data_IF_118816639957
#
_entry.id   IF_118816639957
#
_cell.length_a   1.000
_cell.length_b   1.000
_cell.length_c   1.000
_cell.angle_alpha   90.00
_cell.angle_beta   90.00
_cell.angle_gamma   90.00
#
_symmetry.space_group_name_H-M   'P 1'
#
loop_
_entity.id
_entity.type
_entity.pdbx_description
1 polymer ?
#
# COMPACT_ATOMS: atom_id res chain seq x y z
N UNK A 1 5.15 -12.41 -16.12
CA UNK A 1 4.14 -11.22 -15.70
C UNK A 1 4.57 -9.83 -14.62
N UNK A 2 4.21 -8.90 -15.48
CA UNK A 2 4.17 -7.52 -14.70
C UNK A 2 3.03 -7.42 -14.03
N UNK A 3 3.05 -7.19 -12.75
CA UNK A 3 2.34 -6.47 -12.07
C UNK A 3 2.39 -4.72 -11.87
N UNK A 4 1.64 -4.56 -12.17
CA UNK A 4 1.80 -2.72 -11.73
C UNK A 4 0.80 -2.61 -10.48
N UNK A 5 0.86 -1.94 -9.28
CA UNK A 5 -0.28 -1.94 -8.20
C UNK A 5 0.01 -0.57 -8.42
N UNK A 6 -1.77 0.08 -8.91
CA UNK A 6 -2.04 1.31 -8.41
C UNK A 6 -3.11 1.54 -7.04
N UNK A 7 -2.09 2.41 -5.75
CA UNK A 7 -2.46 2.38 -4.78
C UNK A 7 -3.09 4.08 -5.05
N UNK A 8 -4.85 4.10 -5.18
CA UNK A 8 -4.99 5.50 -4.91
C UNK A 8 -5.72 5.98 -3.60
N UNK A 9 -5.53 6.79 -2.81
CA UNK A 9 -6.09 7.67 -1.57
C UNK A 9 -7.26 8.07 -2.25
N UNK A 10 -7.40 7.52 -2.97
CA UNK A 10 -9.62 7.75 -3.36
C UNK A 10 -10.29 7.11 -4.11
N UNK A 11 -11.32 6.28 -4.17
CA UNK A 11 -11.88 5.35 -4.27
C UNK A 11 -12.10 4.87 -5.92
N UNK A 12 -12.29 3.57 -6.13
CA UNK A 12 -12.17 3.19 -7.82
C UNK A 12 -13.66 3.15 -8.13
N UNK A 13 -14.41 3.27 -7.29
CA UNK A 13 -16.10 2.80 -7.63
C UNK A 13 -16.92 4.32 -7.72
N UNK A 14 -16.97 5.15 -7.11
CA UNK A 14 -17.36 6.52 -6.91
C UNK A 14 -17.04 7.50 -6.02
N UNK A 15 -15.94 8.39 -6.31
CA UNK A 15 -15.22 9.28 -5.37
C UNK A 15 -14.96 10.99 -6.44
N UNK A 16 -15.11 11.84 -5.94
CA UNK A 16 -15.51 13.10 -6.51
C UNK A 16 -14.07 13.72 -5.85
N UNK A 17 -13.30 13.59 -7.07
CA UNK A 17 -12.02 14.39 -7.63
C UNK A 17 -12.38 16.24 -7.23
N UNK A 18 -11.74 17.22 -7.03
CA UNK A 18 -11.72 18.45 -6.74
C UNK A 18 -12.96 19.02 -7.75
N UNK A 19 -13.12 18.37 -8.84
CA UNK A 19 -13.92 18.48 -10.34
C UNK A 19 -15.04 17.86 -10.15
N UNK A 20 -15.62 17.50 -8.99
CA UNK A 20 -17.01 16.49 -9.12
C UNK A 20 -17.63 15.73 -9.84
N UNK A 21 -16.77 15.16 -10.67
CA UNK A 21 -16.59 14.44 -11.20
C UNK A 21 -16.40 12.68 -11.35
N UNK A 22 -17.69 11.76 -11.64
CA UNK A 22 -16.97 10.32 -10.84
C UNK A 22 -16.05 9.53 -12.29
N UNK A 23 -15.04 9.67 -11.69
CA UNK A 23 -14.16 8.39 -13.01
C UNK A 23 -14.81 7.37 -12.65
N UNK A 24 -15.55 6.84 -14.25
CA UNK A 24 -15.76 5.45 -14.38
C UNK A 24 -13.95 4.83 -14.89
N UNK A 25 -13.42 3.80 -13.55
CA UNK A 25 -11.95 3.33 -14.05
C UNK A 25 -12.49 2.20 -15.16
N UNK A 26 -13.39 1.56 -15.18
CA UNK A 26 -13.65 0.35 -16.01
C UNK A 26 -13.92 0.90 -17.59
N UNK A 27 -14.35 1.87 -17.78
CA UNK A 27 -13.56 2.76 -19.00
C UNK A 27 -12.66 3.49 -19.04
N UNK A 28 -12.02 3.74 -18.29
CA UNK A 28 -10.55 4.03 -18.38
C UNK A 28 -9.91 3.07 -18.44
N UNK A 29 -9.64 1.60 -18.20
CA UNK A 29 -8.50 1.09 -17.82
C UNK A 29 -9.30 -0.60 -18.16
N UNK A 30 -10.60 -0.83 -18.29
CA UNK A 30 -11.29 -1.66 -18.26
C UNK A 30 -11.74 -2.65 -19.63
N UNK A 31 -12.12 -1.93 -20.80
CA UNK A 31 -12.17 -2.36 -21.90
C UNK A 31 -11.23 -2.71 -22.94
N UNK A 32 -10.23 -1.91 -22.72
CA UNK A 32 -9.05 -2.63 -23.41
C UNK A 32 -7.31 -3.17 -22.66
N UNK A 33 -7.77 -3.00 -21.42
CA UNK A 33 -6.40 -3.16 -20.99
C UNK A 33 -6.25 -4.54 -19.44
N UNK A 34 -7.42 -3.61 -18.77
CA UNK A 34 -7.37 -4.71 -17.18
C UNK A 34 -9.12 -5.42 -17.00
N UNK A 35 -9.89 -6.14 -18.07
CA UNK A 35 -10.68 -6.33 -17.92
C UNK A 35 -11.68 -6.64 -16.52
N UNK A 36 -10.61 -7.20 -15.50
CA UNK A 36 -11.31 -7.99 -14.43
C UNK A 36 -10.62 -7.05 -13.34
N UNK A 37 -11.80 -6.29 -12.61
CA UNK A 37 -11.34 -5.56 -11.20
C UNK A 37 -11.99 -5.94 -10.04
N UNK A 38 -11.00 -5.67 -8.59
CA UNK A 38 -11.80 -6.29 -7.43
C UNK A 38 -11.58 -4.88 -6.61
N UNK A 39 -12.60 -4.71 -5.89
CA UNK A 39 -12.59 -3.10 -4.96
C UNK A 39 -12.63 -3.90 -3.50
N UNK A 40 -12.02 -3.08 -2.81
CA UNK A 40 -12.56 -3.21 -1.21
C UNK A 40 -12.78 -1.74 -0.63
N UNK A 41 -13.57 -1.39 0.04
CA UNK A 41 -13.69 -0.06 0.50
C UNK A 41 -13.55 -0.02 2.20
N UNK A 42 -12.88 0.79 2.84
CA UNK A 42 -12.65 0.77 4.08
C UNK A 42 -12.99 0.94 4.81
N UNK A 43 -14.36 1.98 5.02
CA UNK A 43 -15.48 2.18 5.63
C UNK A 43 -16.82 2.34 4.83
N UNK A 44 -16.84 1.63 3.78
CA UNK A 44 -17.82 1.73 3.04
C UNK A 44 -19.01 2.91 2.67
N UNK A 45 -18.07 3.95 2.65
CA UNK A 45 -18.49 5.49 2.23
C UNK A 45 -17.95 5.85 0.75
N UNK A 46 -17.95 4.93 0.01
CA UNK A 46 -16.66 5.63 -1.13
C UNK A 46 -15.87 6.35 -1.02
N UNK A 47 -14.82 6.85 -0.39
CA UNK A 47 -14.44 7.43 -0.31
C UNK A 47 -12.76 7.13 0.07
N UNK A 48 -12.47 5.99 0.78
CA UNK A 48 -11.53 5.26 0.53
C UNK A 48 -11.23 3.86 0.32
N UNK A 49 -10.58 3.18 -0.06
CA UNK A 49 -10.57 2.21 -0.91
C UNK A 49 -9.08 1.30 -1.58
N UNK A 50 -9.43 -0.18 -1.83
CA UNK A 50 -8.14 -0.50 -2.43
C UNK A 50 -8.93 -1.60 -3.76
N UNK A 51 -7.94 -1.52 -4.92
CA UNK A 51 -8.59 -2.18 -5.76
C UNK A 51 -7.55 -2.97 -6.40
N UNK A 52 -7.87 -3.63 -7.11
CA UNK A 52 -6.83 -5.03 -7.96
C UNK A 52 -7.64 -4.87 -9.37
N UNK A 53 -6.45 -4.87 -10.42
CA UNK A 53 -7.02 -4.28 -11.87
C UNK A 53 -6.12 -5.78 -12.20
N UNK A 54 -6.84 -6.56 -13.14
CA UNK A 54 -5.94 -8.15 -13.89
C UNK A 54 -6.61 -7.80 -15.39
N UNK A 55 -5.48 -8.19 -15.76
CA UNK A 55 -5.97 -8.98 -17.36
C UNK A 55 -6.08 -10.15 -17.42
N UNK A 56 -5.62 -11.04 -16.43
CA UNK A 56 -6.41 -12.94 -16.30
C UNK A 56 -7.86 -12.77 -15.45
N UNK A 57 -8.38 -13.43 -15.48
CA UNK A 57 -9.72 -13.79 -14.59
C UNK A 57 -9.22 -14.19 -13.49
N UNK A 58 -10.19 -13.35 -12.44
CA UNK A 58 -9.63 -13.78 -11.07
C UNK A 58 -11.22 -13.75 -10.22
N UNK A 59 -10.89 -14.08 -9.44
CA UNK A 59 -11.85 -14.14 -7.91
C UNK A 59 -12.20 -13.01 -6.87
N UNK A 60 -12.33 -12.05 -6.48
CA UNK A 60 -12.17 -10.98 -5.58
C UNK A 60 -13.14 -11.19 -4.31
N UNK A 61 -12.18 -10.79 -3.13
CA UNK A 61 -12.88 -10.65 -1.88
C UNK A 61 -12.45 -9.27 -1.14
N UNK A 62 -13.35 -8.78 -0.44
CA UNK A 62 -13.08 -7.48 0.14
C UNK A 62 -13.42 -8.43 1.97
N UNK A 63 -11.95 -8.06 2.35
CA UNK A 63 -11.91 -8.04 3.54
C UNK A 63 -11.18 -6.97 4.27
N UNK A 64 -11.86 -5.92 4.00
CA UNK A 64 -11.75 -4.92 5.32
C UNK A 64 -12.41 -4.99 6.34
N UNK A 65 -11.69 -4.12 7.01
CA UNK A 65 -12.18 -3.92 8.08
C UNK A 65 -12.01 -2.38 8.44
N UNK A 66 -12.87 -1.51 9.85
CA UNK A 66 -13.01 -0.20 9.74
C UNK A 66 -11.02 0.10 9.54
N UNK A 67 -10.83 1.17 9.01
CA UNK A 67 -9.40 2.00 8.82
C UNK A 67 -8.82 0.91 7.80
N UNK A 68 -8.70 -0.20 7.61
CA UNK A 68 -8.46 -1.16 6.98
C UNK A 68 -8.61 -1.53 5.58
N UNK A 69 -8.28 -0.78 4.28
CA UNK A 69 -8.97 -1.64 3.28
C UNK A 69 -8.15 -2.89 2.61
N UNK A 70 -8.75 -4.07 2.14
CA UNK A 70 -8.00 -4.96 1.81
C UNK A 70 -9.28 -5.86 0.77
N UNK A 71 -8.36 -6.13 -0.72
CA UNK A 71 -9.23 -6.83 -1.54
C UNK A 71 -7.73 -8.03 -1.43
N UNK A 72 -8.24 -9.05 -1.65
CA UNK A 72 -7.76 -10.72 -1.99
C UNK A 72 -8.27 -10.73 -3.64
N UNK A 73 -7.65 -11.03 -4.18
CA UNK A 73 -7.64 -11.54 -5.62
C UNK A 73 -7.03 -13.15 -6.15
N UNK A 74 -7.88 -13.88 -6.41
CA UNK A 74 -7.13 -15.54 -6.86
C UNK A 74 -7.26 -15.10 -8.39
N UNK A 75 -6.16 -14.72 -8.85
CA UNK A 75 -5.74 -14.78 -10.33
C UNK A 75 -5.90 -15.60 -10.52
N UNK A 76 -6.03 -16.30 -12.08
CA UNK A 76 -6.11 -17.69 -12.52
C UNK A 76 -4.85 -17.27 -13.71
N UNK A 77 -3.98 -17.84 -14.01
CA UNK A 77 -3.22 -18.10 -14.60
C UNK A 77 -3.14 -18.74 -16.05
N UNK A 78 -2.53 -18.10 -17.57
CA UNK A 78 -2.67 -19.11 -18.33
C UNK A 78 -1.62 -20.25 -17.86
N UNK A 79 -0.90 -20.43 -17.23
CA UNK A 79 0.00 -22.21 -17.04
C UNK A 79 -0.87 -22.57 -16.42
N UNK A 80 -1.82 -22.31 -15.66
CA UNK A 80 -2.98 -23.23 -14.88
C UNK A 80 -2.51 -22.94 -13.57
N UNK A 81 -1.53 -21.60 -12.96
CA UNK A 81 -1.14 -21.73 -11.73
C UNK A 81 -2.10 -21.17 -11.18
N UNK A 82 -2.34 -20.32 -9.96
CA UNK A 82 -3.10 -19.80 -9.31
C UNK A 82 -1.78 -18.87 -8.07
N UNK A 83 -2.55 -17.08 -8.58
CA UNK A 83 -1.43 -16.47 -7.52
C UNK A 83 -2.95 -15.29 -6.57
N UNK A 84 -2.54 -15.73 -5.31
CA UNK A 84 -3.50 -14.56 -4.34
C UNK A 84 -2.45 -13.40 -4.39
N UNK A 85 -3.07 -12.61 -4.92
CA UNK A 85 -3.28 -10.99 -4.75
C UNK A 85 -4.05 -10.27 -3.91
N UNK A 86 -2.88 -9.58 -2.32
CA UNK A 86 -3.69 -9.14 -1.55
C UNK A 86 -3.40 -7.42 -1.96
N UNK A 87 -4.18 -6.65 -1.90
CA UNK A 87 -4.21 -5.38 -2.10
C UNK A 87 -4.80 -4.53 -0.29
N UNK A 88 -4.13 -3.70 -0.44
CA UNK A 88 -4.00 -3.13 1.16
C UNK A 88 -3.47 -1.87 1.16
N UNK A 89 -4.31 -0.88 1.73
CA UNK A 89 -4.10 0.23 2.82
C UNK A 89 -4.36 0.35 3.90
N UNK A 90 -3.70 0.33 4.86
CA UNK A 90 -3.85 0.66 6.16
C UNK A 90 -3.63 1.87 6.17
N UNK A 91 -4.74 2.88 7.04
CA UNK A 91 -4.77 4.40 7.66
C UNK A 91 -3.05 4.24 8.70
N UNK A 92 -2.80 5.64 8.83
CA UNK A 92 -1.88 6.29 9.47
C UNK A 92 -2.44 5.67 10.92
N UNK A 93 -1.42 5.28 12.02
CA UNK A 93 -2.16 5.36 13.59
C UNK A 93 -2.37 7.14 13.89
N UNK A 94 -3.63 7.38 14.28
CA UNK A 94 -3.66 8.69 14.93
C UNK A 94 -4.50 8.36 16.43
N UNK A 95 -3.73 9.17 17.39
CA UNK A 95 -4.22 8.99 18.77
C UNK A 95 -5.34 10.12 18.57
N UNK A 96 -6.01 9.57 19.16
CA UNK A 96 -7.19 10.05 20.02
C UNK A 96 -7.43 10.87 21.37
N UNK A 97 -6.26 11.68 21.55
CA UNK A 97 -6.15 12.22 22.75
C UNK A 97 -6.75 13.26 23.11
N UNK A 98 -7.74 13.97 22.45
CA UNK A 98 -8.61 15.13 22.48
C UNK A 98 -9.91 14.72 22.25
N UNK A 99 -10.74 13.60 21.59
CA UNK A 99 -11.60 13.80 21.21
C UNK A 99 -12.31 15.00 20.11
N UNK A 100 -10.99 14.57 18.91
CA UNK A 100 -11.39 15.73 18.02
C UNK A 100 -10.30 15.11 16.97
N UNK A 101 -10.96 13.84 16.43
CA UNK A 101 -10.41 13.59 14.87
C UNK A 101 -10.21 11.96 15.33
N UNK A 102 -11.40 11.80 14.63
CA UNK A 102 -11.95 10.04 14.56
C UNK A 102 -11.34 10.14 13.57
N UNK A 103 -10.46 8.92 12.94
CA UNK A 103 -10.10 8.37 12.09
C UNK A 103 -9.54 6.73 12.44
N UNK A 104 -10.76 6.35 12.75
CA UNK A 104 -11.19 4.76 13.15
C UNK A 104 -10.49 3.65 12.69
N UNK A 105 -9.77 2.99 13.15
CA UNK A 105 -8.45 1.42 12.79
C UNK A 105 -7.87 1.21 14.27
N UNK A 106 -7.10 1.31 14.16
CA UNK A 106 -6.35 0.60 15.96
C UNK A 106 -5.15 1.63 16.56
N UNK A 107 -4.87 1.33 17.82
CA UNK A 107 -3.78 2.48 18.51
C UNK A 107 -2.99 2.06 17.72
N UNK A 108 -2.43 0.91 17.30
CA UNK A 108 -0.53 0.82 17.21
C UNK A 108 -0.82 0.03 16.60
N UNK A 109 0.55 0.19 15.88
CA UNK A 109 1.28 -0.70 14.73
C UNK A 109 1.10 -2.26 15.49
N UNK A 110 1.30 -2.77 16.08
CA UNK A 110 1.13 -4.61 17.26
C UNK A 110 -0.15 -4.84 16.36
N UNK A 111 -1.33 -3.72 16.84
CA UNK A 111 -2.33 -4.65 16.23
C UNK A 111 -2.80 -4.43 14.93
N UNK A 112 -2.24 -3.91 14.37
CA UNK A 112 -2.13 -3.76 12.82
C UNK A 112 -1.78 -5.06 12.11
N UNK A 113 -0.54 -5.54 12.77
CA UNK A 113 0.71 -6.11 12.29
C UNK A 113 0.01 -8.01 12.90
N UNK A 114 -1.06 -8.10 13.58
CA UNK A 114 -1.48 -9.10 14.26
C UNK A 114 -2.94 -8.99 12.82
N UNK A 115 -3.58 -8.07 12.45
CA UNK A 115 -4.57 -8.19 11.59
C UNK A 115 -3.89 -8.82 10.47
N UNK A 116 -3.02 -8.24 10.01
CA UNK A 116 -2.15 -8.70 8.71
C UNK A 116 -1.64 -10.08 8.61
N UNK A 117 -1.17 -10.29 10.05
CA UNK A 117 -1.21 -11.97 10.30
C UNK A 117 -2.55 -12.85 9.88
N UNK A 118 -3.28 -12.81 10.46
CA UNK A 118 -5.11 -13.05 10.23
C UNK A 118 -5.76 -12.65 9.13
N UNK A 119 -5.56 -11.58 8.70
CA UNK A 119 -6.48 -11.51 7.23
C UNK A 119 -5.67 -11.93 5.78
N UNK A 120 -4.13 -11.94 5.44
CA UNK A 120 -3.68 -11.58 4.48
C UNK A 120 -3.53 -13.09 4.25
N UNK A 121 -3.51 -13.62 3.12
CA UNK A 121 -2.87 -14.78 2.28
C UNK A 121 -1.98 -15.39 2.36
N UNK A 122 -1.04 -14.74 3.03
CA UNK A 122 0.23 -15.34 3.51
C UNK A 122 0.43 -16.80 3.77
N UNK A 123 1.13 -17.50 3.84
CA UNK A 123 1.67 -18.64 3.81
C UNK A 123 0.43 -19.93 2.90
N UNK A 124 -0.36 -19.29 1.96
CA UNK A 124 -1.34 -19.68 1.29
C UNK A 124 -0.86 -19.90 -0.26
N UNK A 125 0.11 -20.83 -0.64
CA UNK A 125 0.94 -20.99 -1.83
C UNK A 125 1.47 -19.67 -2.85
N UNK A 126 1.28 -19.29 -3.78
CA UNK A 126 2.06 -18.26 -4.35
C UNK A 126 0.95 -16.94 -4.17
N UNK A 127 1.54 -16.26 -3.26
CA UNK A 127 1.28 -14.91 -3.03
C UNK A 127 1.82 -13.71 -3.17
N UNK A 128 1.08 -12.59 -3.16
CA UNK A 128 1.55 -11.29 -3.12
C UNK A 128 0.63 -10.54 -1.99
N UNK A 129 1.65 -9.65 -1.50
CA UNK A 129 0.82 -8.59 -0.85
C UNK A 129 1.65 -7.30 -1.20
N UNK A 130 0.54 -6.17 -1.00
CA UNK A 130 1.38 -4.75 -1.67
C UNK A 130 0.28 -3.75 -1.53
N UNK A 131 0.99 -2.73 -1.29
CA UNK A 131 -0.04 -1.91 -0.61
C UNK A 131 0.90 -0.56 0.06
N UNK A 132 -0.02 0.36 0.38
CA UNK A 132 0.35 1.39 1.77
C UNK A 132 0.38 1.06 3.05
N UNK A 133 1.50 0.83 3.48
CA UNK A 133 1.03 0.10 4.77
C UNK A 133 1.29 0.94 5.97
N UNK A 134 1.53 2.83 5.38
CA UNK A 134 1.85 3.70 6.40
C UNK A 134 2.50 2.73 7.60
N UNK A 135 3.74 2.35 7.52
CA UNK A 135 4.79 1.94 8.03
C UNK A 135 5.94 1.94 7.10
N UNK A 136 7.31 2.22 8.90
CA UNK A 136 8.40 2.12 7.60
C UNK A 136 9.46 0.91 8.23
N UNK A 137 10.16 0.12 7.08
CA UNK A 137 10.73 -0.49 6.81
C UNK A 137 12.03 -0.50 8.44
N UNK A 138 11.62 -1.62 9.06
CA UNK A 138 13.33 -1.67 10.41
C UNK A 138 14.60 -1.76 9.29
N UNK A 139 14.43 -1.75 8.14
CA UNK A 139 15.41 -2.63 7.29
C UNK A 139 16.00 -1.00 6.63
N UNK A 140 15.62 0.09 6.55
CA UNK A 140 15.58 1.42 6.26
C UNK A 140 16.59 2.13 7.17
N UNK A 141 17.27 2.91 6.73
CA UNK A 141 17.69 4.48 7.45
C UNK A 141 16.94 5.66 7.27
N UNK A 142 16.87 6.15 8.20
CA UNK A 142 15.64 7.37 8.16
C UNK A 142 16.40 8.70 9.49
N UNK A 143 16.28 9.36 8.46
CA UNK A 143 16.70 10.99 9.38
C UNK A 143 15.81 11.22 10.20
N UNK A 144 15.41 11.22 11.30
CA UNK A 144 14.11 11.13 12.54
C UNK A 144 13.61 12.56 12.59
N UNK A 145 14.42 13.23 12.47
CA UNK A 145 14.15 14.77 12.54
C UNK A 145 13.51 15.47 11.01
N UNK A 146 14.35 14.88 9.96
CA UNK A 146 13.63 15.25 8.81
C UNK A 146 12.52 14.44 8.39
N UNK A 147 11.80 13.35 8.96
CA UNK A 147 10.71 12.52 9.27
C UNK A 147 9.88 13.56 9.88
N UNK A 148 10.18 14.20 11.24
CA UNK A 148 9.26 14.59 11.80
C UNK A 148 8.57 15.86 11.08
N UNK A 149 9.75 16.56 10.23
CA UNK A 149 9.08 17.68 9.86
C UNK A 149 8.13 17.35 8.72
N UNK A 150 8.18 16.40 7.47
CA UNK A 150 6.98 15.99 6.92
C UNK A 150 5.71 15.26 7.91
N UNK A 151 5.94 14.57 8.46
CA UNK A 151 4.65 14.25 9.30
C UNK A 151 4.10 15.62 10.64
N UNK A 152 4.92 16.24 10.85
CA UNK A 152 4.02 17.78 10.82
C UNK A 152 2.94 18.80 10.30
N UNK A 153 3.81 18.23 8.63
CA UNK A 153 2.61 18.98 7.42
C UNK A 153 1.42 18.53 7.49
N UNK A 154 1.14 16.78 8.42
CA UNK A 154 -0.43 15.94 8.07
C UNK A 154 -0.68 16.56 9.70
N UNK A 155 0.11 16.46 10.58
CA UNK A 155 -0.32 16.33 12.32
C UNK A 155 0.36 17.91 12.96
N UNK A 156 0.06 18.91 12.56
CA UNK A 156 0.68 20.34 13.06
C UNK A 156 1.02 19.89 14.84
N UNK A 157 0.55 19.09 15.78
CA UNK A 157 0.23 18.62 16.81
C UNK A 157 2.03 18.14 17.42
N UNK A 158 3.08 18.25 17.55
CA UNK A 158 4.12 18.04 17.31
C UNK A 158 4.18 16.79 18.54
N UNK A 159 3.75 16.33 19.85
CA UNK A 159 3.50 15.29 20.58
C UNK A 159 3.01 14.18 19.86
N UNK A 160 2.06 14.02 19.17
CA UNK A 160 0.81 13.64 18.26
C UNK A 160 1.93 12.83 17.32
N UNK A 161 2.58 14.28 15.92
CA UNK A 161 3.43 13.90 15.48
C UNK A 161 4.60 13.24 15.36
N UNK A 162 5.23 13.14 16.81
CA UNK A 162 6.61 12.26 17.20
C UNK A 162 6.03 10.84 17.64
N UNK A 163 4.74 10.90 18.11
CA UNK A 163 4.39 9.52 18.67
C UNK A 163 3.83 8.77 17.39
N UNK A 164 3.56 9.53 16.44
CA UNK A 164 3.05 8.47 15.33
C UNK A 164 4.49 8.28 14.53
N UNK A 165 5.13 9.30 14.50
CA UNK A 165 6.61 8.79 13.61
C UNK A 165 7.03 7.55 14.30
N UNK A 166 6.84 7.62 15.80
CA UNK A 166 7.70 6.47 16.53
C UNK A 166 6.39 5.11 16.75
N UNK A 167 5.78 4.88 16.25
CA UNK A 167 5.14 3.80 16.27
C UNK A 167 5.39 3.23 14.77
N UNK A 168 5.37 4.06 13.83
CA UNK A 168 5.78 3.72 12.34
C UNK A 168 7.01 3.12 12.13
N UNK A 169 8.15 4.08 13.10
CA UNK A 169 9.12 3.19 13.29
C UNK A 169 9.78 2.02 13.80
N UNK A 170 8.46 1.80 14.45
CA UNK A 170 8.46 -0.16 15.00
C UNK A 170 8.35 -0.74 13.91
N UNK A 171 7.80 -0.50 13.05
CA UNK A 171 7.77 -1.23 11.31
C UNK A 171 7.45 -2.81 12.00
N UNK A 172 6.00 -3.58 12.99
CA UNK A 172 5.74 -4.01 13.32
C UNK A 172 4.75 -4.73 12.26
N UNK A 173 4.41 -4.31 11.17
CA UNK A 173 3.65 -4.50 10.18
C UNK A 173 4.30 -5.40 9.32
N UNK A 174 5.68 -4.73 8.86
CA UNK A 174 6.81 -5.09 7.90
C UNK A 174 7.40 -6.41 8.68
N UNK A 175 7.59 -6.73 9.98
CA UNK A 175 8.16 -7.73 10.41
C UNK A 175 7.25 -8.63 10.47
N UNK A 176 6.36 -8.53 10.41
CA UNK A 176 4.80 -9.53 10.43
C UNK A 176 4.37 -10.03 9.23
N UNK A 177 4.81 -9.37 8.38
CA UNK A 177 4.95 -10.02 7.02
C UNK A 177 6.24 -10.80 6.47
N UNK A 178 7.08 -10.43 6.75
CA UNK A 178 9.17 -10.67 6.70
C UNK A 178 8.77 -11.40 7.90
N UNK A 179 8.34 -12.45 8.69
CA UNK A 179 8.45 -13.15 9.21
C UNK A 179 7.86 -14.44 9.09
N UNK A 180 7.09 -14.52 8.23
CA UNK A 180 5.99 -15.64 7.55
C UNK A 180 7.35 -16.06 6.41
N UNK A 181 8.73 -15.47 6.17
CA UNK A 181 9.33 -15.65 4.81
C UNK A 181 8.83 -15.01 3.75
N UNK A 182 8.16 -14.05 3.66
CA UNK A 182 7.96 -13.21 2.38
C UNK A 182 9.23 -12.23 1.93
N UNK A 183 9.07 -12.42 0.60
CA UNK A 183 10.29 -11.28 0.30
C UNK A 183 10.31 -10.36 -0.27
N UNK A 184 10.64 -9.15 0.60
CA UNK A 184 10.56 -7.87 -0.42
C UNK A 184 11.39 -7.54 -1.13
N UNK A 185 10.35 -7.43 -2.46
CA UNK A 185 10.82 -7.50 -3.75
C UNK A 185 11.90 -6.45 -4.30
N UNK A 186 11.75 -5.27 -3.79
CA UNK A 186 12.71 -3.85 -3.68
C UNK A 186 13.84 -4.33 -3.18
N UNK A 187 13.67 -4.95 -2.01
CA UNK A 187 14.94 -5.00 -1.32
C UNK A 187 15.99 -6.29 -1.65
N UNK A 188 15.01 -7.19 -2.14
CA UNK A 188 15.62 -8.41 -3.26
C UNK A 188 16.44 -7.85 -3.97
N UNK A 189 16.30 -6.98 -4.78
CA UNK A 189 17.32 -6.15 -5.87
C UNK A 189 18.08 -5.21 -6.04
N UNK A 190 17.89 -4.48 -4.29
CA UNK A 190 18.25 -3.26 -4.00
C UNK A 190 18.73 -3.02 -2.94
N UNK A 191 19.12 -3.95 -2.30
CA UNK A 191 19.51 -4.12 -0.44
C UNK A 191 20.21 -2.82 0.00
N UNK A 192 20.50 -2.23 -0.81
CA UNK A 192 21.53 -0.62 -0.01
C UNK A 192 20.67 0.48 -0.44
N UNK A 193 19.81 0.45 -1.12
CA UNK A 193 18.91 1.67 -1.66
C UNK A 193 17.76 1.71 -0.71
N UNK A 194 17.51 3.16 -0.49
CA UNK A 194 16.22 3.65 0.52
C UNK A 194 14.96 3.06 -0.27
N UNK A 195 14.99 3.58 -1.77
CA UNK A 195 13.25 3.01 -2.52
C UNK A 195 11.98 3.79 -2.19
N UNK A 196 12.23 4.95 -1.28
CA UNK A 196 11.57 6.35 -1.04
C UNK A 196 10.21 6.34 -2.17
N UNK A 197 8.92 5.91 -1.45
CA UNK A 197 7.55 6.60 -1.97
C UNK A 197 7.06 7.25 -1.90
N UNK A 198 7.24 8.21 -0.54
CA UNK A 198 7.02 9.29 -0.67
C UNK A 198 7.72 10.54 -0.13
N UNK A 199 7.72 11.78 0.04
CA UNK A 199 6.76 12.36 -1.04
C UNK A 199 7.21 12.38 -2.48
N UNK A 200 6.33 12.71 -3.69
CA UNK A 200 6.49 13.82 -4.87
C UNK A 200 6.44 14.85 -4.76
N UNK A 201 6.38 16.01 -5.88
CA UNK A 201 6.33 17.11 -5.34
C UNK A 201 5.17 17.84 -5.29
N UNK A 202 4.35 17.50 -5.25
CA UNK A 202 2.84 17.39 -4.36
C UNK A 202 2.53 16.98 -2.78
N UNK A 203 3.67 16.49 -2.58
CA UNK A 203 3.25 15.39 -1.49
C UNK A 203 4.15 16.59 -0.11
N UNK A 204 5.36 17.18 -0.15
CA UNK A 204 6.10 17.73 0.88
C UNK A 204 7.54 17.59 0.64
N UNK A 205 7.70 17.90 1.52
CA UNK A 205 10.15 17.95 1.46
C UNK A 205 10.38 16.71 0.80
N UNK A 206 11.30 16.46 0.10
CA UNK A 206 11.79 15.25 0.32
C UNK A 206 12.76 14.76 0.89
N UNK A 207 13.74 15.91 2.15
CA UNK A 207 14.14 15.47 3.06
C UNK A 207 13.29 14.49 3.83
N UNK A 208 12.11 14.45 4.10
CA UNK A 208 11.32 13.95 5.13
C UNK A 208 10.70 12.27 3.75
N UNK A 209 11.97 11.93 3.08
CA UNK A 209 11.16 10.94 2.45
C UNK A 209 10.95 9.48 3.17
N UNK A 210 10.37 8.60 2.27
CA UNK A 210 10.10 7.41 3.31
C UNK A 210 9.54 6.75 2.64
N UNK A 211 9.50 5.54 2.23
CA UNK A 211 9.40 4.08 1.80
C UNK A 211 8.19 3.63 2.38
N UNK A 212 6.82 3.57 1.85
CA UNK A 212 5.63 3.15 3.38
C UNK A 212 4.85 2.07 1.86
N UNK A 213 4.73 1.82 0.71
CA UNK A 213 4.53 1.31 -0.24
C UNK A 213 5.38 0.08 -0.59
N UNK A 214 4.54 -0.93 -0.52
CA UNK A 214 5.60 -2.21 -0.74
C UNK A 214 4.76 -3.45 -1.44
N UNK A 215 5.78 -3.91 -1.97
CA UNK A 215 4.86 -5.28 -2.81
C UNK A 215 6.10 -6.72 -2.29
N UNK A 216 5.55 -7.47 -1.54
CA UNK A 216 5.63 -8.69 -1.01
C UNK A 216 5.23 -9.88 -1.57
N UNK A 217 6.11 -10.70 -1.69
CA UNK A 217 5.84 -11.93 -2.74
C UNK A 217 6.13 -13.04 -1.17
N UNK A 218 5.35 -14.37 -2.08
CA UNK A 218 6.08 -15.71 -1.32
C UNK A 218 7.53 -16.06 -1.87
N UNK A 219 7.82 -16.93 -1.14
CA UNK A 219 9.58 -16.89 -1.49
C UNK A 219 9.75 -17.81 -2.73
N UNK A 220 8.64 -18.69 -2.99
CA UNK A 220 9.07 -19.39 -4.37
C UNK A 220 8.50 -19.01 -5.93
N UNK A 221 8.50 -17.31 -5.22
CA UNK A 221 8.56 -16.23 -6.61
C UNK A 221 9.45 -15.58 -7.19
N UNK A 222 10.29 -15.89 -8.61
CA UNK A 222 11.23 -15.45 -8.96
C UNK A 222 10.83 -14.09 -9.24
N UNK A 223 11.65 -13.15 -8.01
CA UNK A 223 11.69 -11.76 -8.55
C UNK A 223 12.64 -11.14 -10.32
N UNK A 224 12.47 -10.71 -11.03
CA UNK A 224 13.26 -10.01 -12.31
C UNK A 224 13.56 -8.56 -12.21
N UNK A 225 12.42 -8.03 -11.93
CA UNK A 225 12.76 -6.90 -11.88
C UNK A 225 11.64 -6.01 -10.64
N UNK A 226 12.25 -4.76 -9.74
CA UNK A 226 11.59 -3.66 -8.92
C UNK A 226 11.85 -2.74 -8.72
N UNK A 227 11.24 -1.98 -8.61
CA UNK A 227 11.40 -0.11 -8.10
C UNK A 227 10.35 0.13 -8.08
N UNK A 228 10.65 1.62 -8.43
CA UNK A 228 9.91 3.22 -8.17
C UNK A 228 9.99 3.88 -9.32
N UNK A 229 8.57 4.08 -9.87
CA UNK A 229 8.50 5.08 -11.03
C UNK A 229 8.45 5.96 -10.61
N UNK A 230 9.55 6.53 -11.26
CA UNK A 230 9.62 8.31 -11.20
C UNK A 230 9.83 8.72 -12.83
N UNK A 231 9.02 9.61 -13.33
CA UNK A 231 8.79 10.44 -14.35
C UNK A 231 8.20 12.03 -13.69
N UNK A 232 8.31 12.46 -14.86
CA UNK A 232 7.68 13.89 -14.40
C UNK A 232 6.35 13.74 -13.92
N UNK A 233 5.69 13.06 -15.06
CA UNK A 233 4.27 12.99 -14.69
C UNK A 233 3.45 12.29 -12.88
N UNK A 234 4.97 11.48 -13.09
CA UNK A 234 4.32 10.62 -11.31
C UNK A 234 4.46 11.57 -10.29
N UNK A 235 5.37 12.38 -10.65
CA UNK A 235 5.52 13.91 -9.39
C UNK A 235 4.47 14.55 -9.42
N UNK A 236 3.43 14.63 -10.39
CA UNK A 236 2.53 15.76 -10.04
C UNK A 236 0.81 14.51 -10.19
N UNK A 237 1.15 13.38 -10.04
CA UNK A 237 -0.61 12.86 -9.86
C UNK A 237 -0.96 12.12 -9.08
N UNK A 238 -0.19 12.02 -7.33
CA UNK A 238 -0.18 11.37 -6.42
C UNK A 238 1.08 12.35 -5.57
N UNK A 239 0.84 12.20 -4.32
CA UNK A 239 1.96 12.57 -3.06
C UNK A 239 2.32 10.94 -3.10
N UNK A 240 2.07 10.24 -3.62
CA UNK A 240 2.88 8.95 -3.38
C UNK A 240 3.37 8.41 -5.28
N UNK A 241 4.85 8.41 -5.47
CA UNK A 241 5.06 7.39 -6.63
C UNK A 241 4.19 6.10 -6.50
N UNK A 242 4.39 5.43 -7.73
CA UNK A 242 4.17 4.27 -7.89
C UNK A 242 5.22 3.31 -7.63
N UNK A 243 4.58 1.83 -7.55
CA UNK A 243 6.46 0.88 -7.60
C UNK A 243 5.42 -0.26 -8.43
N UNK A 244 6.64 -1.32 -8.72
CA UNK A 244 6.32 -2.18 -9.70
C UNK A 244 7.18 -3.42 -8.99
N UNK A 245 6.67 -4.96 -9.87
CA UNK A 245 7.75 -6.14 -9.81
C UNK A 245 7.13 -6.80 -10.99
N UNK A 246 8.09 -7.14 -11.38
CA UNK A 246 8.38 -8.40 -12.71
C UNK A 246 9.00 -9.52 -11.86
N UNK A 247 7.59 -10.78 -12.27
CA UNK A 247 7.66 -12.00 -11.51
C UNK A 247 7.56 -12.81 -12.38
N UNK A 248 8.19 -14.23 -12.12
CA UNK A 248 8.11 -15.21 -13.14
C UNK A 248 7.41 -16.30 -12.13
N UNK A 249 6.79 -17.17 -12.12
CA UNK A 249 5.99 -18.20 -11.21
C UNK A 249 6.14 -19.33 -11.97
#
# INVERSE_FOLDING_TARGET
MKLLLLLKRRSFTQAYHKTDTIQDYQRIFGKNHYPFIGFADMFQDGIFGTAILSKYPMETKDLSDHGRALVRANIALPNGKKLAVDGIHLTPNIDNKNGKREFYGYRNSRDKAKWLRDKTGINRGLYIVAGDLNALSPEDKYEKDELLTGYRIFIPDEESARWLLNENLKGEEIKAILGNGSVDTYKSLHPTKPGYTLPTKIGGDKRSSSRIDYIFTSPDIIIKGAGVIRTPDTEIASDHYPIFAEISL
#
